data_IF_988019873802
#
_entry.id   IF_988019873802
#
_cell.length_a   1.000
_cell.length_b   1.000
_cell.length_c   1.000
_cell.angle_alpha   90.00
_cell.angle_beta   90.00
_cell.angle_gamma   90.00
#
_symmetry.space_group_name_H-M   'P 1'
#
loop_
_entity.id
_entity.type
_entity.pdbx_description
1 polymer ?
#
# COMPACT_ATOMS: atom_id res chain seq x y z
N UNK A 1 0.84 -7.90 -21.10
CA UNK A 1 0.30 -7.59 -22.27
C UNK A 1 -1.22 -6.16 -21.78
N UNK A 2 -1.46 -6.53 -20.96
CA UNK A 2 -2.78 -5.41 -20.27
C UNK A 2 -1.87 -4.09 -20.14
N UNK A 3 -0.87 -3.68 -19.75
CA UNK A 3 -0.09 -2.34 -20.02
C UNK A 3 -0.73 -1.70 -21.28
N UNK A 4 -0.14 -2.58 -22.40
CA UNK A 4 -0.14 -2.12 -23.77
C UNK A 4 -1.97 -2.02 -23.89
N UNK A 5 -2.63 -2.88 -23.77
CA UNK A 5 -3.85 -3.06 -24.24
C UNK A 5 -5.13 -1.52 -23.75
N UNK A 6 -4.63 -0.76 -22.31
CA UNK A 6 -5.09 0.13 -21.74
C UNK A 6 -3.77 1.26 -21.64
N UNK A 7 -3.32 1.46 -22.48
CA UNK A 7 -2.02 2.52 -22.16
C UNK A 7 -2.55 3.69 -22.08
N UNK A 8 -3.92 4.09 -23.19
CA UNK A 8 -3.94 5.28 -23.18
C UNK A 8 -4.78 5.82 -22.08
N UNK A 9 -5.75 5.00 -21.25
CA UNK A 9 -6.34 5.03 -19.84
C UNK A 9 -5.50 5.03 -18.84
N UNK A 10 -4.44 4.19 -18.95
CA UNK A 10 -3.42 4.45 -17.92
C UNK A 10 -2.16 5.43 -18.09
N UNK A 11 -1.85 5.87 -18.89
CA UNK A 11 -0.87 7.21 -18.77
C UNK A 11 -2.11 8.17 -19.18
N UNK A 12 -3.27 8.70 -18.81
CA UNK A 12 -3.96 9.63 -17.98
C UNK A 12 -3.87 9.60 -16.27
N UNK A 13 -3.70 10.73 -16.04
CA UNK A 13 -3.14 10.22 -14.46
C UNK A 13 -5.18 10.09 -13.46
N UNK A 14 -4.84 9.89 -12.80
CA UNK A 14 -5.71 9.31 -11.84
C UNK A 14 -6.01 11.05 -10.81
N UNK A 15 -7.26 11.42 -10.20
CA UNK A 15 -7.55 12.56 -9.70
C UNK A 15 -8.01 11.33 -8.23
N UNK A 16 -7.74 12.97 -7.40
CA UNK A 16 -8.13 11.86 -5.63
C UNK A 16 -9.36 11.71 -5.61
N UNK A 17 -10.43 12.07 -6.43
CA UNK A 17 -11.69 11.86 -6.21
C UNK A 17 -12.17 10.95 -7.17
N UNK A 18 -11.29 9.86 -7.97
CA UNK A 18 -11.20 8.90 -8.46
C UNK A 18 -10.67 8.02 -7.62
N UNK A 19 -9.41 7.92 -7.02
CA UNK A 19 -9.15 7.31 -6.25
C UNK A 19 -9.50 6.90 -4.68
N UNK A 20 -10.49 7.67 -4.48
CA UNK A 20 -11.68 7.73 -3.21
C UNK A 20 -12.51 7.50 -3.36
N UNK A 21 -13.17 7.37 -4.48
CA UNK A 21 -13.93 5.93 -5.05
C UNK A 21 -13.38 5.01 -5.45
N UNK A 22 -12.18 4.53 -5.69
CA UNK A 22 -11.75 3.26 -5.85
C UNK A 22 -11.57 2.68 -4.58
N UNK A 23 -11.23 3.54 -3.47
CA UNK A 23 -10.72 3.59 -1.95
C UNK A 23 -12.41 3.05 -1.48
N UNK A 24 -13.17 3.60 -1.47
CA UNK A 24 -14.72 3.26 -1.12
C UNK A 24 -14.76 1.74 -1.28
N UNK A 25 -15.41 1.65 -2.63
CA UNK A 25 -15.43 0.11 -3.25
C UNK A 25 -14.43 -0.90 -2.77
N UNK A 26 -13.40 -0.48 -2.73
CA UNK A 26 -12.32 -1.80 -1.92
C UNK A 26 -12.92 -1.71 -0.54
N UNK A 27 -13.01 -0.67 0.57
CA UNK A 27 -13.34 -0.81 1.71
C UNK A 27 -15.28 -1.71 1.77
N UNK A 28 -16.09 -1.53 0.57
CA UNK A 28 -17.32 -1.90 0.42
C UNK A 28 -17.17 -3.86 0.35
N UNK A 29 -16.10 -4.47 -0.48
CA UNK A 29 -15.69 -5.76 -0.79
C UNK A 29 -14.77 -6.26 0.20
N UNK A 30 -14.08 -5.02 1.03
CA UNK A 30 -12.97 -5.72 2.03
C UNK A 30 -14.14 -6.32 2.94
N UNK A 31 -15.12 -5.33 3.70
CA UNK A 31 -16.28 -5.36 4.97
C UNK A 31 -16.94 -6.40 4.56
N UNK A 32 -17.33 -6.76 3.29
CA UNK A 32 -18.08 -8.31 2.96
C UNK A 32 -17.20 -9.61 3.25
N UNK A 33 -15.93 -9.30 2.64
CA UNK A 33 -15.36 -10.66 2.55
C UNK A 33 -14.61 -10.84 4.46
N UNK A 34 -14.39 -9.96 4.76
CA UNK A 34 -13.51 -9.86 6.01
C UNK A 34 -13.91 -8.67 7.19
N UNK A 35 -15.69 -8.88 7.80
CA UNK A 35 -15.85 -7.70 8.78
C UNK A 35 -15.07 -7.25 9.76
N UNK A 36 -14.62 -5.50 9.58
CA UNK A 36 -13.58 -5.56 10.60
C UNK A 36 -12.50 -4.92 10.16
N UNK A 37 -12.00 -5.52 8.97
CA UNK A 37 -10.44 -5.19 8.28
C UNK A 37 -10.83 -4.02 8.14
N UNK A 38 -9.97 -2.90 7.64
CA UNK A 38 -9.40 -1.44 7.33
C UNK A 38 -8.95 -1.78 6.30
N UNK A 39 -9.51 -0.38 5.47
CA UNK A 39 -8.43 -0.31 3.99
C UNK A 39 -7.70 1.54 4.28
N UNK A 40 -6.34 1.70 4.13
CA UNK A 40 -6.45 2.97 3.95
C UNK A 40 -5.64 3.55 2.73
N UNK A 41 -5.95 4.79 2.29
CA UNK A 41 -5.31 5.14 0.93
C UNK A 41 -3.79 5.51 1.16
N UNK A 42 -2.47 5.29 0.34
CA UNK A 42 -1.35 5.73 0.74
C UNK A 42 -0.88 6.38 -0.35
N UNK A 43 0.39 6.37 -0.49
CA UNK A 43 1.40 6.52 -1.81
C UNK A 43 1.06 8.01 -2.01
N UNK A 44 0.88 8.54 -3.31
CA UNK A 44 1.05 9.85 -3.43
C UNK A 44 -0.45 10.97 -3.10
N UNK A 45 -1.72 10.14 -2.83
CA UNK A 45 -2.79 10.38 -2.30
C UNK A 45 -2.79 11.00 -0.73
N UNK A 46 -2.23 9.89 -0.34
CA UNK A 46 -2.19 10.04 1.35
C UNK A 46 -0.92 11.53 1.21
N UNK A 47 -0.49 11.83 0.68
CA UNK A 47 0.80 12.53 0.66
C UNK A 47 0.07 14.35 -0.24
N UNK A 48 -1.11 14.10 -0.17
CA UNK A 48 -1.93 15.44 -0.40
C UNK A 48 -2.06 15.87 -2.05
N UNK A 49 -1.52 15.01 -2.67
CA UNK A 49 -1.71 14.83 -4.28
C UNK A 49 -2.92 15.05 -4.78
N UNK A 50 -3.14 15.83 -5.76
CA UNK A 50 -4.55 16.19 -6.30
C UNK A 50 -4.90 15.25 -7.55
N UNK A 51 -3.95 14.41 -7.92
CA UNK A 51 -3.27 13.55 -8.83
C UNK A 51 -2.29 12.83 -9.00
N UNK A 52 -2.59 11.63 -9.29
CA UNK A 52 -1.47 9.98 -9.57
C UNK A 52 -1.27 9.75 -10.55
N UNK A 53 -0.51 7.99 -10.64
CA UNK A 53 -0.35 7.73 -11.85
C UNK A 53 -0.88 6.38 -11.32
N UNK A 54 -1.23 6.10 -10.20
CA UNK A 54 -2.09 4.64 -9.85
C UNK A 54 -2.45 4.55 -7.85
N UNK A 55 -3.23 3.67 -7.65
CA UNK A 55 -4.19 3.98 -6.60
C UNK A 55 -3.24 2.83 -5.08
N UNK A 56 -2.63 3.29 -4.21
CA UNK A 56 -2.12 2.27 -3.88
C UNK A 56 -2.70 2.66 -2.10
N UNK A 57 -3.62 0.85 -1.97
CA UNK A 57 -4.24 1.01 -0.64
C UNK A 57 -3.51 -0.30 0.04
N UNK A 58 -3.70 -0.08 1.37
CA UNK A 58 -2.77 -0.72 2.99
C UNK A 58 -4.03 -1.58 3.34
N UNK A 59 -4.73 -2.85 3.31
CA UNK A 59 -5.55 -3.38 3.84
C UNK A 59 -4.77 -4.00 5.08
N UNK A 60 -5.78 -4.07 6.40
CA UNK A 60 -5.32 -4.55 7.46
C UNK A 60 -6.33 -5.19 8.38
N UNK A 61 -6.03 -5.81 9.68
CA UNK A 61 -6.71 -6.81 10.19
C UNK A 61 -6.98 -6.06 11.67
N UNK A 62 -7.67 -5.49 12.74
CA UNK A 62 -7.15 -5.41 14.27
C UNK A 62 -6.79 -6.67 15.56
N UNK A 63 -6.99 -7.32 14.62
CA UNK A 63 -6.29 -8.99 15.14
C UNK A 63 -5.73 -9.99 13.65
N UNK A 64 -4.26 -9.66 14.67
CA UNK A 64 -2.87 -10.63 13.66
C UNK A 64 -3.65 -11.80 13.51
N UNK A 65 -3.50 -12.15 12.14
CA UNK A 65 -3.62 -13.47 11.27
C UNK A 65 -4.46 -13.71 10.39
N UNK A 66 -5.76 -12.64 11.20
CA UNK A 66 -7.12 -12.74 10.63
C UNK A 66 -7.14 -11.98 9.07
N UNK A 67 -6.03 -11.30 8.68
CA UNK A 67 -5.93 -11.12 7.01
C UNK A 67 -5.32 -11.84 5.97
N UNK A 68 -5.10 -13.17 6.69
CA UNK A 68 -4.27 -13.99 5.95
C UNK A 68 -5.54 -14.90 4.72
N UNK A 69 -5.06 -14.45 3.44
CA UNK A 69 -6.14 -14.79 2.56
C UNK A 69 -6.61 -13.93 1.97
N UNK A 70 -6.81 -12.77 3.14
CA UNK A 70 -8.14 -11.64 2.66
C UNK A 70 -7.78 -11.09 1.00
N UNK A 71 -6.73 -10.62 0.95
CA UNK A 71 -6.55 -10.27 -1.00
C UNK A 71 -6.98 -11.80 -1.41
N UNK A 72 -7.41 -12.96 -1.76
CA UNK A 72 -7.62 -13.50 -2.49
C UNK A 72 -9.00 -13.59 -2.58
N UNK A 73 -9.55 -13.70 -1.32
CA UNK A 73 -11.17 -13.15 -1.05
C UNK A 73 -11.52 -11.64 -1.90
N UNK A 74 -10.69 -11.03 -1.57
CA UNK A 74 -11.21 -9.45 -2.21
C UNK A 74 -10.93 -9.82 -3.83
N UNK A 75 -10.00 -9.99 -4.16
CA UNK A 75 -9.74 -9.71 -5.63
C UNK A 75 -10.89 -11.10 -6.37
N UNK A 76 -10.96 -12.22 -5.66
CA UNK A 76 -12.23 -12.87 -6.38
C UNK A 76 -13.43 -12.71 -6.41
N UNK A 77 -13.46 -11.87 -5.30
CA UNK A 77 -15.03 -11.15 -5.57
C UNK A 77 -14.89 -10.15 -6.65
N UNK A 78 -13.92 -8.82 -6.90
CA UNK A 78 -13.70 -8.00 -7.44
C UNK A 78 -14.03 -8.40 -9.12
N UNK A 79 -13.09 -9.85 -9.12
CA UNK A 79 -13.06 -10.24 -10.17
C UNK A 79 -14.82 -10.95 -11.00
N UNK A 80 -15.54 -11.37 -9.87
CA UNK A 80 -16.83 -11.74 -10.19
C UNK A 80 -17.82 -10.99 -10.19
N UNK A 81 -17.61 -9.71 -9.76
CA UNK A 81 -18.63 -8.61 -10.46
C UNK A 81 -17.97 -7.42 -11.54
N UNK A 82 -16.59 -8.38 -12.53
CA UNK A 82 -16.57 -7.31 -13.04
C UNK A 82 -15.43 -5.94 -13.04
N UNK A 83 -14.83 -5.98 -11.93
CA UNK A 83 -14.21 -4.62 -11.54
C UNK A 83 -12.62 -4.75 -12.19
N UNK A 84 -12.46 -5.92 -12.35
CA UNK A 84 -10.84 -6.01 -12.55
C UNK A 84 -10.69 -6.07 -14.38
N UNK A 85 -9.92 -5.71 -14.87
CA UNK A 85 -9.36 -6.11 -16.27
C UNK A 85 -8.13 -7.01 -15.76
N UNK A 86 -7.15 -6.52 -15.20
CA UNK A 86 -6.16 -7.55 -15.05
C UNK A 86 -5.72 -7.35 -13.44
N UNK A 87 -4.98 -8.71 -12.86
CA UNK A 87 -4.64 -8.89 -11.48
C UNK A 87 -3.81 -9.90 -11.47
N UNK A 88 -2.65 -9.53 -10.08
CA UNK A 88 -1.52 -10.39 -10.41
C UNK A 88 -0.81 -10.37 -8.89
N UNK A 89 -1.55 -11.64 -8.50
CA UNK A 89 -1.11 -11.46 -6.54
C UNK A 89 0.29 -12.24 -7.03
N UNK A 90 1.19 -11.65 -6.02
CA UNK A 90 2.25 -12.04 -5.39
C UNK A 90 2.13 -12.29 -3.35
N UNK A 91 2.37 -13.78 -3.72
CA UNK A 91 1.93 -13.96 -2.10
C UNK A 91 3.04 -13.71 -1.42
N UNK A 92 2.27 -13.62 0.29
CA UNK A 92 3.92 -13.27 1.24
C UNK A 92 4.52 -13.92 1.40
N UNK A 93 6.04 -13.37 1.47
CA UNK A 93 7.37 -14.27 1.52
C UNK A 93 7.99 -14.04 3.26
N UNK A 94 7.08 -13.24 4.01
CA UNK A 94 7.56 -13.00 5.13
C UNK A 94 7.23 -14.09 5.99
N UNK A 95 8.47 -14.62 6.35
CA UNK A 95 8.10 -15.98 7.25
C UNK A 95 8.78 -15.81 8.47
N UNK A 96 9.78 -15.03 8.68
CA UNK A 96 10.06 -14.62 10.68
C UNK A 96 10.77 -13.38 10.56
N UNK A 97 10.48 -12.93 11.82
CA UNK A 97 11.21 -11.89 12.42
C UNK A 97 13.19 -12.32 12.50
N UNK A 98 13.16 -13.65 12.81
CA UNK A 98 14.42 -13.83 12.85
C UNK A 98 15.28 -14.39 11.51
N UNK A 99 14.81 -14.77 10.38
CA UNK A 99 15.06 -14.42 8.89
C UNK A 99 15.31 -13.38 8.46
N UNK A 100 14.57 -12.61 8.64
CA UNK A 100 14.32 -10.75 8.67
C UNK A 100 15.75 -10.32 9.51
N UNK A 101 15.90 -10.35 10.80
CA UNK A 101 17.09 -9.72 11.53
C UNK A 101 18.51 -10.66 10.70
N UNK A 102 18.24 -12.07 9.35
CA UNK A 102 19.51 -12.20 8.91
C UNK A 102 19.30 -11.99 7.49
N UNK A 103 18.54 -11.42 6.98
CA UNK A 103 18.46 -10.76 5.76
C UNK A 103 19.39 -9.10 6.11
N UNK A 104 18.45 -8.52 7.16
CA UNK A 104 19.11 -7.32 7.51
C UNK A 104 20.82 -6.99 8.05
N UNK A 105 21.09 -8.46 8.63
CA UNK A 105 22.50 -8.57 8.37
C UNK A 105 23.31 -8.85 7.32
N UNK A 106 22.64 -9.58 6.65
CA UNK A 106 23.37 -9.89 4.83
C UNK A 106 22.84 -8.92 3.97
N UNK A 107 22.64 -7.62 4.29
CA UNK A 107 22.17 -6.45 2.94
C UNK A 107 21.33 -6.56 2.05
N UNK A 108 20.59 -7.84 2.20
CA UNK A 108 19.97 -7.93 1.27
C UNK A 108 18.77 -7.04 1.42
N UNK A 109 18.18 -6.47 -0.03
CA UNK A 109 17.04 -5.47 -0.13
C UNK A 109 16.08 -6.43 -1.38
N UNK A 110 14.93 -6.92 0.06
CA UNK A 110 13.21 -6.52 -1.48
C UNK A 110 12.39 -5.46 -0.93
N UNK A 111 12.29 -4.85 -1.42
CA UNK A 111 11.40 -3.46 -1.21
C UNK A 111 10.24 -3.90 0.54
N UNK A 112 9.22 -4.75 0.31
CA UNK A 112 8.19 -5.86 0.82
C UNK A 112 8.20 -7.28 0.55
N UNK A 113 7.74 -7.75 2.09
CA UNK A 113 7.50 -9.00 1.22
C UNK A 113 6.17 -9.44 2.06
N UNK A 114 5.03 -8.51 1.81
CA UNK A 114 3.28 -8.48 2.11
C UNK A 114 3.08 -9.14 0.72
N UNK A 115 1.57 -9.38 1.22
CA UNK A 115 0.79 -10.32 0.25
C UNK A 115 0.32 -8.95 -0.25
N UNK A 116 0.35 -9.06 -2.13
CA UNK A 116 0.24 -7.39 -2.94
C UNK A 116 -0.31 -7.81 -4.12
N UNK A 117 -1.27 -7.61 -4.69
CA UNK A 117 -1.83 -7.59 -5.94
C UNK A 117 -1.62 -6.45 -6.56
N UNK A 118 -0.78 -6.38 -7.99
CA UNK A 118 -1.14 -5.40 -8.79
C UNK A 118 -2.07 -5.58 -9.81
N UNK A 119 -3.14 -4.58 -10.09
CA UNK A 119 -4.13 -4.71 -10.84
C UNK A 119 -4.57 -3.18 -11.57
N UNK A 120 -5.43 -3.67 -12.64
CA UNK A 120 -6.25 -2.62 -13.17
C UNK A 120 -7.64 -2.76 -13.25
N UNK A 121 -8.17 -1.86 -12.81
CA UNK A 121 -9.70 -1.51 -11.86
C UNK A 121 -10.37 -0.58 -13.57
N UNK A 122 -11.74 -1.47 -14.03
CA UNK A 122 -12.87 -0.44 -15.02
C UNK A 122 -12.91 0.14 -14.05
N UNK A 123 -12.52 1.57 -13.69
CA UNK A 123 -13.36 2.71 -13.06
C UNK A 123 -14.42 3.35 -13.93
N UNK A 124 -16.14 3.19 -13.20
CA UNK A 124 -16.94 3.24 -14.79
C UNK A 124 -17.88 2.27 -14.16
N UNK A 125 -17.71 1.01 -14.68
CA UNK A 125 -18.24 -0.47 -14.40
C UNK A 125 -18.93 -0.20 -13.30
N UNK A 126 -19.08 0.96 -12.30
CA UNK A 126 -19.41 0.67 -10.83
C UNK A 126 -20.73 0.87 -10.85
N UNK A 127 -21.47 0.45 -9.88
CA UNK A 127 -22.80 0.54 -9.89
C UNK A 127 -23.21 2.19 -8.95
N UNK A 128 -23.86 2.69 -10.08
CA UNK A 128 -24.18 4.01 -9.33
C UNK A 128 -23.38 5.53 -10.09
N UNK A 129 -22.37 4.70 -10.95
CA UNK A 129 -21.10 6.03 -11.89
C UNK A 129 -20.75 6.99 -10.80
N UNK A 130 -19.72 7.19 -11.29
CA UNK A 130 -18.53 8.60 -10.30
C UNK A 130 -19.17 9.65 -11.20
N UNK A 131 -19.48 11.01 -10.23
CA UNK A 131 -20.43 12.21 -11.01
C UNK A 131 -18.81 12.93 -11.63
N UNK A 132 -18.91 12.96 -12.75
CA UNK A 132 -17.76 14.09 -13.22
C UNK A 132 -16.93 13.74 -14.25
N UNK A 133 -17.12 12.29 -14.66
CA UNK A 133 -16.14 11.73 -15.68
C UNK A 133 -16.38 11.96 -17.11
N UNK A 134 -15.57 13.14 -17.22
CA UNK A 134 -15.71 13.92 -18.52
C UNK A 134 -15.05 12.70 -20.08
N UNK A 135 -16.20 12.13 -20.77
CA UNK A 135 -16.04 11.57 -21.90
C UNK A 135 -14.90 11.75 -22.74
N UNK A 136 -13.95 11.02 -22.44
CA UNK A 136 -12.87 10.69 -23.35
C UNK A 136 -13.52 9.35 -24.80
N UNK A 137 -13.78 9.65 -25.78
CA UNK A 137 -14.30 9.02 -26.53
C UNK A 137 -13.85 7.73 -27.11
N UNK A 138 -15.82 7.13 -26.66
CA UNK A 138 -16.07 5.64 -26.86
C UNK A 138 -16.09 4.72 -25.18
N UNK A 139 -16.89 5.51 -24.35
CA UNK A 139 -17.90 3.95 -23.73
C UNK A 139 -17.21 3.92 -22.02
N UNK A 140 -18.23 4.77 -21.44
CA UNK A 140 -18.32 4.73 -20.08
C UNK A 140 -17.31 4.23 -19.03
N UNK A 141 -16.52 3.86 -19.30
CA UNK A 141 -15.41 3.47 -18.14
C UNK A 141 -13.61 3.56 -18.67
N UNK A 142 -12.98 3.83 -17.30
CA UNK A 142 -11.32 4.20 -17.48
C UNK A 142 -10.44 3.08 -16.72
N UNK A 143 -9.24 2.66 -17.13
CA UNK A 143 -8.57 1.79 -16.53
C UNK A 143 -8.01 2.44 -15.50
N UNK A 144 -7.83 2.05 -14.39
CA UNK A 144 -6.81 2.45 -13.70
C UNK A 144 -6.22 1.50 -12.48
N UNK A 145 -5.03 1.95 -12.60
CA UNK A 145 -3.99 1.06 -11.61
C UNK A 145 -3.91 1.14 -10.21
N UNK A 146 -4.06 -0.01 -10.03
CA UNK A 146 -4.57 -0.42 -8.03
C UNK A 146 -3.61 -1.67 -7.61
N UNK A 147 -2.78 -0.84 -6.28
CA UNK A 147 -1.98 -1.95 -5.86
C UNK A 147 -2.57 -1.88 -4.76
N UNK A 148 -3.24 -3.18 -4.09
CA UNK A 148 -3.38 -3.80 -2.91
C UNK A 148 -2.41 -4.46 -2.27
N UNK A 149 -2.30 -4.18 -0.95
CA UNK A 149 -1.20 -5.08 -0.24
C UNK A 149 -1.82 -5.19 1.07
N UNK A 150 -1.35 -6.10 1.42
CA UNK A 150 -2.12 -7.11 2.70
C UNK A 150 -1.09 -6.72 3.89
N UNK A 151 -0.93 -6.51 5.11
CA UNK A 151 -0.24 -6.58 5.88
C UNK A 151 -0.84 -6.78 7.67
N UNK A 152 -0.20 -7.39 8.35
CA UNK A 152 -0.62 -7.74 10.06
C UNK A 152 -0.45 -6.48 10.68
N UNK A 153 -1.69 -6.32 11.37
CA UNK A 153 -1.82 -5.35 12.09
C UNK A 153 -0.60 -4.49 13.14
N UNK A 154 0.57 -5.61 13.39
CA UNK A 154 1.49 -5.60 14.21
C UNK A 154 2.73 -4.61 13.33
N UNK A 155 2.37 -5.03 11.82
CA UNK A 155 3.21 -4.57 10.97
C UNK A 155 2.94 -3.02 10.24
N UNK A 156 1.58 -3.11 10.67
CA UNK A 156 0.71 -1.69 9.98
C UNK A 156 1.42 -0.77 10.49
N UNK A 157 2.45 0.31 10.75
CA UNK A 157 2.80 1.60 10.95
C UNK A 157 3.90 1.59 10.36
N UNK A 158 5.04 0.25 10.05
CA UNK A 158 6.01 0.17 9.53
C UNK A 158 5.61 -0.07 7.80
N UNK A 159 4.18 -0.23 7.40
CA UNK A 159 3.92 -1.03 5.85
C UNK A 159 3.33 1.22 5.56
N UNK A 160 2.66 1.36 6.60
CA UNK A 160 2.24 2.74 6.18
C UNK A 160 3.06 3.79 5.88
N UNK A 161 4.54 3.42 6.84
CA UNK A 161 5.50 4.76 6.64
C UNK A 161 5.96 4.45 5.15
N UNK A 162 6.27 2.96 4.81
CA UNK A 162 7.16 2.79 3.49
C UNK A 162 5.71 2.92 2.18
N UNK A 163 4.83 2.51 2.27
CA UNK A 163 3.37 2.93 1.08
C UNK A 163 3.41 3.92 1.22
N UNK A 164 3.52 5.39 2.26
CA UNK A 164 3.51 6.60 2.02
C UNK A 164 4.44 7.32 1.11
N UNK A 165 5.38 6.76 1.30
CA UNK A 165 6.74 7.11 0.68
C UNK A 165 7.03 9.02 1.51
N UNK A 166 7.44 9.80 0.06
CA UNK A 166 8.03 9.64 -1.15
C UNK A 166 9.02 8.59 -1.10
N UNK A 167 9.51 8.07 -2.28
CA UNK A 167 11.01 7.02 -2.77
C UNK A 167 12.46 8.13 -1.76
N UNK A 168 11.74 8.84 -2.31
CA UNK A 168 13.19 9.60 -1.23
C UNK A 168 13.36 10.02 -0.28
N UNK A 169 12.06 10.58 0.65
CA UNK A 169 11.97 10.15 1.89
C UNK A 169 12.39 8.97 2.76
N UNK A 170 11.52 8.02 2.18
CA UNK A 170 11.75 6.66 2.36
C UNK A 170 13.33 6.31 2.75
N UNK A 171 14.49 6.66 1.06
CA UNK A 171 15.55 6.16 1.50
C UNK A 171 16.29 7.06 2.02
N UNK A 172 15.73 8.27 2.59
CA UNK A 172 16.48 8.86 3.38
C UNK A 172 16.69 8.62 4.66
N UNK A 173 15.41 8.57 5.15
CA UNK A 173 14.83 8.22 6.35
C UNK A 173 15.63 6.13 6.87
N UNK A 174 15.57 5.88 6.19
CA UNK A 174 16.39 4.06 5.85
C UNK A 174 17.54 4.42 6.24
N UNK A 175 18.07 5.74 5.40
CA UNK A 175 19.81 5.93 5.51
C UNK A 175 19.98 6.40 6.84
N UNK A 176 19.22 7.23 7.23
CA UNK A 176 19.61 8.05 8.72
C UNK A 176 19.37 6.91 9.69
N UNK A 177 18.30 6.08 9.79
CA UNK A 177 18.09 4.99 10.67
C UNK A 177 19.39 4.23 10.27
N UNK A 178 20.48 3.81 9.57
CA UNK A 178 20.96 2.62 9.60
C UNK A 178 22.44 3.81 9.63
N UNK A 179 22.58 4.92 9.63
CA UNK A 179 24.11 5.28 9.96
C UNK A 179 24.17 6.31 10.86
N UNK A 180 22.75 6.62 11.61
CA UNK A 180 22.76 7.59 12.66
C UNK A 180 22.55 6.83 13.90
N UNK A 181 21.40 5.73 14.18
CA UNK A 181 21.09 5.29 14.79
C UNK A 181 21.87 3.82 15.09
N UNK A 182 22.39 3.27 14.16
CA UNK A 182 22.34 1.72 14.05
C UNK A 182 21.31 1.32 13.67
N UNK A 183 20.02 1.70 13.75
CA UNK A 183 18.78 0.39 13.16
C UNK A 183 18.67 0.23 12.48
N UNK A 184 17.78 -0.70 12.02
CA UNK A 184 17.45 -0.75 10.07
C UNK A 184 15.99 -1.19 10.14
N UNK A 185 15.56 -0.01 9.18
CA UNK A 185 14.05 0.51 9.01
C UNK A 185 13.81 -0.37 7.65
N UNK A 186 12.93 -0.78 7.78
CA UNK A 186 12.09 -1.34 6.38
C UNK A 186 10.60 -1.52 7.08
N UNK A 187 9.80 -2.10 5.59
CA UNK A 187 8.37 -1.85 5.25
C UNK A 187 7.70 -2.82 6.62
N UNK A 188 8.06 -3.59 7.43
CA UNK A 188 8.13 -4.27 8.03
C UNK A 188 7.93 -4.57 9.65
N UNK A 189 9.17 -3.55 9.77
CA UNK A 189 10.16 -3.78 10.96
C UNK A 189 10.93 -2.35 10.92
N UNK A 190 11.63 -2.30 12.89
CA UNK A 190 12.65 -1.51 12.98
C UNK A 190 13.32 -2.63 13.65
N UNK A 191 14.68 -2.77 13.51
CA UNK A 191 15.48 -3.67 14.31
C UNK A 191 16.83 -2.47 15.13
N UNK A 192 16.81 -2.60 16.12
CA UNK A 192 17.92 -2.12 16.56
C UNK A 192 18.97 -3.19 16.46
N UNK A 193 20.07 -2.76 16.26
CA UNK A 193 21.45 -3.58 16.66
C UNK A 193 22.22 -3.45 17.62
N UNK A 194 22.19 -3.02 18.51
CA UNK A 194 22.48 -2.58 19.55
C UNK A 194 22.56 -3.13 20.50
N UNK A 195 20.65 -3.01 20.43
CA UNK A 195 20.22 -4.03 21.49
C UNK A 195 19.82 -5.72 21.29
N UNK A 196 19.89 -5.42 19.71
CA UNK A 196 19.47 -7.07 18.57
C UNK A 196 18.07 -7.32 18.72
N UNK A 197 17.02 -6.61 19.05
CA UNK A 197 16.05 -6.60 19.13
C UNK A 197 14.98 -6.01 18.33
N UNK A 198 13.56 -6.63 17.78
CA UNK A 198 12.92 -5.71 17.21
C UNK A 198 12.14 -4.10 18.16
N UNK A 199 11.58 -3.26 17.65
CA UNK A 199 10.98 -2.38 18.22
C UNK A 199 9.55 -2.37 17.12
N UNK A 200 8.78 -2.48 18.08
CA UNK A 200 7.10 -2.28 18.31
C UNK A 200 6.98 -0.98 17.98
N UNK A 201 5.73 -0.67 17.05
CA UNK A 201 5.08 0.89 17.00
C UNK A 201 3.98 0.49 16.64
N UNK A 202 2.74 1.44 17.73
CA UNK A 202 1.34 1.58 17.08
C UNK A 202 1.11 2.45 16.13
N UNK A 203 1.72 3.41 15.64
CA UNK A 203 2.05 4.47 14.69
C UNK A 203 2.98 5.20 14.01
N UNK A 204 2.91 5.71 12.98
CA UNK A 204 3.92 6.60 12.30
C UNK A 204 4.89 7.15 13.49
N UNK A 205 4.39 8.16 14.25
CA UNK A 205 5.00 8.52 15.14
C UNK A 205 5.98 7.65 15.98
N UNK A 206 5.09 6.84 16.84
CA UNK A 206 6.30 6.45 17.16
C UNK A 206 7.53 5.48 16.79
N UNK A 207 7.72 5.33 15.35
CA UNK A 207 8.40 5.14 14.88
C UNK A 207 9.77 6.25 14.52
N UNK A 208 9.27 7.71 14.44
CA UNK A 208 10.19 8.74 14.79
C UNK A 208 10.45 9.01 15.69
N UNK A 209 10.11 8.63 17.13
CA UNK A 209 10.21 8.31 18.31
C UNK A 209 11.60 7.75 18.08
N UNK A 210 11.24 6.49 18.16
CA UNK A 210 12.40 5.23 18.37
C UNK A 210 13.60 5.90 17.65
N UNK A 211 13.67 6.66 16.32
CA UNK A 211 14.48 7.01 15.61
C UNK A 211 15.22 8.50 15.66
N UNK A 212 14.79 9.43 17.15
CA UNK A 212 14.66 10.96 18.05
C UNK A 212 14.86 11.57 17.04
N UNK A 213 13.23 11.93 16.18
CA UNK A 213 13.16 12.11 14.96
C UNK A 213 11.57 13.46 15.24
N UNK A 214 11.20 14.85 14.83
CA UNK A 214 10.45 14.92 14.95
C UNK A 214 9.52 14.40 14.01
N UNK A 215 8.14 14.25 14.72
CA UNK A 215 7.30 13.26 13.32
C UNK A 215 6.76 14.30 11.97
N UNK A 216 7.47 13.79 10.89
CA UNK A 216 6.86 14.48 9.67
C UNK A 216 5.42 14.08 9.16
N UNK A 217 4.94 15.08 9.20
CA UNK A 217 3.18 14.59 8.24
C UNK A 217 3.70 14.03 7.15
N UNK A 218 1.86 13.18 6.32
CA UNK A 218 2.78 12.60 5.59
C UNK A 218 2.64 13.78 4.04
N UNK A 219 1.83 14.96 4.62
CA UNK A 219 1.81 15.74 3.39
C UNK A 219 3.55 16.52 3.38
N UNK A 220 4.25 16.28 4.26
CA UNK A 220 5.72 17.20 3.94
C UNK A 220 6.52 16.09 3.53
N UNK A 221 5.86 15.09 3.10
CA UNK A 221 7.15 13.84 2.54
C UNK A 221 7.11 13.80 1.25
N UNK A 222 7.23 15.33 0.39
CA UNK A 222 6.91 14.91 -0.84
C UNK A 222 8.18 15.27 -1.70
N UNK A 223 9.45 15.00 -1.08
CA UNK A 223 10.74 14.50 -1.35
C UNK A 223 11.18 14.33 -2.64
#
# INVERSE_FOLDING_TARGET
MAGLLHYEDLSTPVTFSEAEAIGQLVRDVVEQCLPGASVTLTGGFRRGKQSGHDVDLLLTHPVDGQEIGLLGKVIAQMDRQGFLLYHSIHRNTFQSFEDEAQEIRDSTTSMDHFERCFSIFCLGCFPGGIPGSVSGTTGSWKAVRVDLVVTPCSQFPFALLGWTGSQNFERDLRRFSKHEKKMTLNSHALYDKGKRTFLTAASEEEIFNHLDLEYIPPEERNA
#
